data_IF_545517204021
#
_entry.id   IF_545517204021
#
_cell.length_a   1.000
_cell.length_b   1.000
_cell.length_c   1.000
_cell.angle_alpha   90.00
_cell.angle_beta   90.00
_cell.angle_gamma   90.00
#
_symmetry.space_group_name_H-M   'P 1'
#
loop_
_entity.id
_entity.type
_entity.pdbx_description
1 polymer ?
#
# COMPACT_ATOMS: atom_id res chain seq x y z
N UNK A 1 -18.85 2.01 -6.24
CA UNK A 1 -17.62 1.35 -7.54
C UNK A 1 -18.01 -0.04 -7.64
N UNK A 2 -17.43 -1.00 -9.17
CA UNK A 2 -18.32 -2.30 -8.93
C UNK A 2 -17.63 -3.17 -7.20
N UNK A 3 -18.06 -4.79 -7.79
CA UNK A 3 -17.18 -5.33 -6.80
C UNK A 3 -16.24 -5.98 -7.20
N UNK A 4 -15.33 -6.69 -5.88
CA UNK A 4 -14.20 -7.49 -6.22
C UNK A 4 -14.57 -9.08 -6.15
N UNK A 5 -14.06 -9.98 -6.97
CA UNK A 5 -14.15 -11.39 -6.80
C UNK A 5 -12.96 -11.85 -6.09
N UNK A 6 -12.99 -12.97 -5.44
CA UNK A 6 -11.78 -13.72 -4.80
C UNK A 6 -11.03 -14.27 -5.42
N UNK A 7 -9.43 -14.52 -5.08
CA UNK A 7 -8.57 -14.77 -5.95
C UNK A 7 -8.67 -16.48 -6.15
N UNK A 8 -9.57 -17.20 -5.69
CA UNK A 8 -9.99 -18.24 -5.65
C UNK A 8 -10.99 -18.50 -7.27
N UNK A 9 -11.80 -17.20 -7.34
CA UNK A 9 -12.39 -16.70 -8.07
C UNK A 9 -11.65 -16.54 -9.85
N UNK A 10 -11.00 -15.47 -9.50
CA UNK A 10 -10.57 -14.57 -10.13
C UNK A 10 -8.98 -14.55 -10.03
N UNK A 11 -7.90 -15.86 -10.34
CA UNK A 11 -6.74 -16.27 -10.01
C UNK A 11 -5.62 -15.30 -10.72
N UNK A 12 -4.62 -14.29 -9.83
CA UNK A 12 -3.83 -13.66 -10.34
C UNK A 12 -2.92 -14.78 -11.82
N UNK A 13 -2.79 -13.97 -12.48
CA UNK A 13 -1.74 -14.32 -14.18
C UNK A 13 -0.55 -13.96 -14.20
N UNK A 14 -0.19 -12.57 -13.84
CA UNK A 14 0.94 -12.23 -14.40
C UNK A 14 0.83 -11.70 -15.70
N UNK A 15 0.16 -11.29 -15.95
CA UNK A 15 -0.64 -10.32 -17.64
C UNK A 15 -1.79 -10.15 -17.67
N UNK A 16 -1.77 -8.89 -18.49
CA UNK A 16 -3.49 -8.17 -19.57
C UNK A 16 -4.22 -9.23 -19.93
N UNK A 17 -5.13 -9.78 -19.98
CA UNK A 17 -6.19 -10.36 -20.54
C UNK A 17 -7.47 -9.55 -20.70
N UNK A 18 -8.39 -10.10 -20.77
CA UNK A 18 -9.68 -9.84 -21.41
C UNK A 18 -10.54 -9.81 -19.94
N UNK A 19 -11.51 -8.62 -19.38
CA UNK A 19 -12.04 -8.83 -17.98
C UNK A 19 -12.98 -10.00 -18.55
N UNK A 20 -12.63 -11.25 -17.62
CA UNK A 20 -13.83 -12.29 -17.23
C UNK A 20 -14.71 -12.16 -15.70
N UNK A 21 -14.81 -10.60 -15.82
CA UNK A 21 -15.72 -10.52 -14.40
C UNK A 21 -16.44 -11.24 -14.34
N UNK A 22 -17.26 -11.99 -13.61
CA UNK A 22 -18.85 -13.11 -13.16
C UNK A 22 -19.29 -11.98 -11.77
N UNK A 23 -20.28 -11.17 -11.81
CA UNK A 23 -21.40 -10.25 -11.43
C UNK A 23 -21.58 -11.29 -10.39
N UNK A 24 -22.03 -12.68 -10.63
CA UNK A 24 -22.80 -13.14 -9.69
C UNK A 24 -21.79 -13.84 -8.65
N UNK A 25 -20.66 -13.77 -8.54
CA UNK A 25 -18.99 -14.08 -7.41
C UNK A 25 -18.88 -12.72 -6.89
N UNK A 26 -18.90 -11.30 -6.54
CA UNK A 26 -19.01 -10.32 -6.33
C UNK A 26 -18.79 -10.94 -4.83
N UNK A 27 -17.43 -10.49 -4.01
CA UNK A 27 -17.80 -10.73 -2.70
C UNK A 27 -17.12 -9.72 -2.05
N UNK A 28 -16.37 -8.63 -2.34
CA UNK A 28 -16.40 -7.35 -1.79
C UNK A 28 -16.67 -6.20 -2.71
N UNK A 29 -17.59 -4.97 -2.34
CA UNK A 29 -17.46 -3.97 -2.89
C UNK A 29 -17.06 -2.57 -1.99
N UNK A 30 -16.77 -2.09 -3.06
CA UNK A 30 -16.02 -0.35 -2.86
C UNK A 30 -17.18 0.56 -3.37
N UNK A 31 -17.93 0.95 -2.11
CA UNK A 31 -18.74 2.52 -1.88
C UNK A 31 -17.61 3.74 -2.03
N UNK A 32 -16.86 3.84 -1.98
CA UNK A 32 -16.43 5.17 -1.62
C UNK A 32 -14.46 5.03 -1.33
N UNK A 33 -14.09 6.14 -1.66
CA UNK A 33 -12.35 6.52 -1.34
C UNK A 33 -12.54 7.67 -0.52
N UNK A 34 -11.31 7.74 0.06
CA UNK A 34 -10.86 9.27 0.51
C UNK A 34 -9.31 9.18 0.17
N UNK A 35 -8.68 9.88 0.39
CA UNK A 35 -7.38 10.33 -0.28
C UNK A 35 -6.88 11.43 1.31
N UNK A 36 -5.71 10.54 2.02
CA UNK A 36 -5.32 11.05 3.10
C UNK A 36 -4.45 12.70 2.28
N UNK A 37 -4.19 13.74 3.54
CA UNK A 37 -3.21 14.69 3.74
C UNK A 37 -2.39 13.95 3.54
N UNK A 38 -0.75 14.63 3.18
CA UNK A 38 1.07 13.96 3.19
C UNK A 38 1.22 14.45 5.01
N UNK A 39 0.28 14.96 5.50
CA UNK A 39 1.14 15.13 7.04
C UNK A 39 0.44 13.49 7.72
N UNK A 40 2.36 13.13 8.16
CA UNK A 40 2.39 11.71 8.53
C UNK A 40 1.69 10.99 10.16
N UNK A 41 1.75 12.25 10.99
CA UNK A 41 0.82 11.94 12.64
C UNK A 41 -0.67 12.05 11.77
N UNK A 42 -1.48 12.79 11.18
CA UNK A 42 -2.76 12.26 10.85
C UNK A 42 -2.78 11.14 9.91
N UNK A 43 -2.33 11.00 9.42
CA UNK A 43 -2.00 9.34 8.49
C UNK A 43 -1.85 8.38 9.42
N UNK A 44 -1.06 8.27 10.60
CA UNK A 44 -0.80 7.39 11.53
C UNK A 44 -1.96 7.30 12.34
N UNK A 45 -2.76 8.46 13.10
CA UNK A 45 -4.23 8.55 13.88
C UNK A 45 -5.00 8.02 13.19
N UNK A 46 -5.05 8.04 11.51
CA UNK A 46 -5.69 7.40 10.64
C UNK A 46 -5.91 5.87 10.41
N UNK A 47 -4.62 5.37 9.88
CA UNK A 47 -3.92 3.67 10.71
C UNK A 47 -4.89 3.00 11.66
N UNK A 48 -4.48 3.78 13.13
CA UNK A 48 -4.93 3.41 14.07
C UNK A 48 -6.07 2.99 14.09
N UNK A 49 -7.04 4.06 13.58
CA UNK A 49 -8.26 4.22 13.87
C UNK A 49 -9.07 3.25 12.73
N UNK A 50 -8.62 3.38 11.85
CA UNK A 50 -9.40 2.88 10.48
C UNK A 50 -8.65 1.48 9.55
N UNK A 51 -7.55 1.60 9.96
CA UNK A 51 -6.77 0.02 9.71
C UNK A 51 -5.90 0.46 8.58
N UNK A 52 -5.63 -0.71 7.33
CA UNK A 52 -4.69 -0.62 6.62
C UNK A 52 -4.90 0.74 5.65
N UNK A 53 -3.75 1.28 5.08
CA UNK A 53 -3.61 2.14 4.35
C UNK A 53 -3.35 1.93 2.73
N UNK A 54 -3.74 2.56 1.97
CA UNK A 54 -2.63 2.42 0.56
C UNK A 54 -2.11 3.76 0.51
N UNK A 55 -0.47 3.13 0.35
CA UNK A 55 0.44 3.64 0.67
C UNK A 55 1.44 3.96 -0.96
N UNK A 56 1.58 4.97 -1.82
CA UNK A 56 2.75 5.20 -2.94
C UNK A 56 4.19 5.33 -2.40
N UNK A 57 5.05 4.79 -2.84
CA UNK A 57 6.77 5.17 -3.04
C UNK A 57 7.71 4.83 -3.95
N UNK A 58 8.76 5.53 -3.56
CA UNK A 58 9.81 5.20 -4.74
C UNK A 58 10.31 4.07 -3.99
N UNK A 59 10.46 3.07 -4.67
CA UNK A 59 10.87 1.42 -4.89
C UNK A 59 12.12 1.38 -5.25
N UNK A 60 12.87 2.41 -5.29
CA UNK A 60 14.04 2.40 -6.36
C UNK A 60 15.22 1.87 -5.80
N UNK A 61 15.52 1.45 -4.11
CA UNK A 61 16.33 1.12 -3.64
C UNK A 61 15.63 0.04 -2.92
N UNK A 62 14.38 -0.37 -2.65
CA UNK A 62 13.91 -1.15 -1.87
C UNK A 62 14.56 -2.86 -2.70
N UNK A 63 14.49 -3.14 -3.82
CA UNK A 63 15.24 -4.41 -4.08
C UNK A 63 16.59 -4.56 -3.49
N UNK A 64 16.85 -3.86 -2.75
CA UNK A 64 18.16 -4.47 -1.93
C UNK A 64 17.96 -4.06 -0.53
N UNK A 65 16.83 -4.33 -0.15
CA UNK A 65 16.23 -3.91 1.22
C UNK A 65 16.56 -4.78 2.30
N UNK A 66 16.90 -5.61 3.33
CA UNK A 66 16.96 -6.90 4.25
C UNK A 66 16.26 -6.52 4.91
N UNK A 67 16.60 -5.75 6.14
CA UNK A 67 16.23 -5.44 7.39
C UNK A 67 16.31 -4.24 8.34
N UNK A 68 15.40 -4.05 8.95
CA UNK A 68 16.11 -2.79 9.67
C UNK A 68 15.23 -1.61 9.89
N UNK A 69 15.22 -0.18 9.66
CA UNK A 69 14.34 0.93 9.31
C UNK A 69 15.41 1.62 8.25
N UNK A 70 14.61 1.63 6.97
CA UNK A 70 15.00 1.83 5.47
C UNK A 70 14.68 3.69 5.45
N UNK A 71 16.01 4.19 5.62
CA UNK A 71 16.63 5.69 5.34
C UNK A 71 17.36 6.35 4.35
N UNK A 72 16.54 6.05 3.03
CA UNK A 72 17.46 6.56 2.36
C UNK A 72 17.70 8.15 1.80
N UNK A 73 18.48 8.58 1.40
CA UNK A 73 18.40 10.67 1.37
C UNK A 73 17.21 10.73 0.32
N UNK A 74 16.72 12.00 0.66
CA UNK A 74 15.81 12.54 -0.37
C UNK A 74 16.24 12.42 -1.57
N UNK A 75 17.77 12.37 -1.89
CA UNK A 75 17.74 12.29 -3.47
C UNK A 75 17.91 11.10 -4.00
N UNK A 76 17.87 9.84 -3.06
CA UNK A 76 17.88 8.56 -3.48
C UNK A 76 16.28 8.10 -3.33
N UNK A 77 15.01 8.57 -2.98
CA UNK A 77 14.11 8.73 -2.63
C UNK A 77 13.18 9.93 -2.77
N UNK A 78 13.24 10.36 -3.38
CA UNK A 78 12.48 11.55 -3.91
C UNK A 78 11.31 11.26 -4.38
N UNK A 79 10.05 12.43 -3.55
CA UNK A 79 8.60 12.35 -3.20
C UNK A 79 8.12 12.45 -4.79
N UNK A 80 8.73 13.08 -6.13
CA UNK A 80 8.28 13.51 -7.05
C UNK A 80 8.31 11.84 -7.88
N UNK A 81 9.62 10.83 -7.40
CA UNK A 81 9.88 9.99 -7.97
C UNK A 81 8.57 8.28 -7.35
N UNK A 82 7.64 8.47 -7.14
CA UNK A 82 6.79 7.60 -6.59
C UNK A 82 6.40 6.54 -7.98
N UNK A 83 6.84 4.90 -7.94
CA UNK A 83 6.68 4.18 -8.39
C UNK A 83 5.98 3.24 -8.09
N UNK A 84 5.67 2.84 -7.08
CA UNK A 84 5.32 1.36 -6.27
C UNK A 84 4.25 1.83 -5.49
N UNK A 85 3.35 1.17 -5.21
CA UNK A 85 1.76 0.79 -4.39
C UNK A 85 2.44 -0.35 -3.18
N UNK A 86 1.86 -0.22 -2.43
CA UNK A 86 2.37 -0.73 -1.14
C UNK A 86 0.71 -0.65 -0.10
N UNK A 87 0.98 -1.82 1.30
CA UNK A 87 0.46 -1.42 1.99
C UNK A 87 0.68 -0.96 3.09
N UNK A 88 0.14 -0.35 3.95
CA UNK A 88 0.94 0.52 5.34
C UNK A 88 -0.02 -0.08 6.25
N UNK A 89 0.37 -0.67 6.97
CA UNK A 89 -0.30 -1.73 8.40
C UNK A 89 0.08 -1.64 9.76
N UNK A 90 1.08 -0.76 9.96
CA UNK A 90 1.80 -0.05 11.28
C UNK A 90 2.69 0.71 10.98
N UNK A 91 2.59 1.62 12.21
CA UNK A 91 3.76 2.45 12.86
C UNK A 91 4.00 2.05 13.93
N UNK A 92 5.88 2.37 14.18
CA UNK A 92 5.94 2.52 15.70
C UNK A 92 7.51 3.64 15.86
N UNK A 93 8.14 3.17 16.86
CA UNK A 93 9.06 3.48 17.05
C UNK A 93 9.93 2.55 17.47
N UNK A 94 11.72 2.78 17.30
CA UNK A 94 12.41 1.64 17.88
C UNK A 94 13.78 2.91 17.88
N UNK A 95 14.28 2.37 19.22
CA UNK A 95 15.24 3.31 19.52
C UNK A 95 15.33 4.43 19.51
N UNK A 96 14.39 5.50 19.18
CA UNK A 96 14.27 6.75 18.95
C UNK A 96 13.85 7.48 17.70
N UNK A 97 14.03 6.35 16.66
CA UNK A 97 13.52 6.04 15.42
C UNK A 97 12.01 6.05 14.85
N UNK A 98 11.40 6.63 14.77
CA UNK A 98 10.05 6.51 13.79
C UNK A 98 9.99 5.33 12.52
N UNK A 99 9.05 4.76 12.42
CA UNK A 99 8.96 4.44 11.22
C UNK A 99 7.63 3.48 11.02
N UNK A 100 7.63 3.01 9.52
CA UNK A 100 6.58 2.57 9.12
C UNK A 100 6.73 1.22 8.73
N UNK A 101 5.55 0.48 8.93
CA UNK A 101 5.16 -0.85 9.22
C UNK A 101 4.31 -1.17 7.26
N UNK A 102 5.45 -1.75 6.25
CA UNK A 102 4.62 -1.75 4.82
C UNK A 102 4.54 -2.91 4.19
N UNK A 103 3.46 -3.71 3.65
CA UNK A 103 3.72 -4.61 3.47
C UNK A 103 3.55 -4.39 1.43
N UNK A 104 4.97 -5.48 0.65
CA UNK A 104 5.22 -5.85 -0.30
C UNK A 104 4.37 -6.92 -0.74
N UNK A 105 3.88 -6.91 -1.78
CA UNK A 105 2.97 -8.16 -2.08
C UNK A 105 2.99 -7.95 -4.00
#
# INVERSE_FOLDING_TARGET
MGGLELQSDYPYTGWGHGCRMDPSKLFAKIDDSIVLETDEEKQAAWLAEHGPMSTCLNAKYLQFYQYGISHPSKAMCSPEGLNHAVLTVGCGTNNGIPYWTVMII
#
